data_IF_488871564725
#
_entry.id   IF_488871564725
#
_cell.length_a   1.000
_cell.length_b   1.000
_cell.length_c   1.000
_cell.angle_alpha   90.00
_cell.angle_beta   90.00
_cell.angle_gamma   90.00
#
_symmetry.space_group_name_H-M   'P 1'
#
loop_
_entity.id
_entity.type
_entity.pdbx_description
1 polymer ?
#
# COMPACT_ATOMS: atom_id res chain seq x y z
N UNK A 1 32.27 -3.57 0.46
CA UNK A 1 31.33 -3.44 -0.62
C UNK A 1 30.60 -4.98 -1.04
N UNK A 2 28.91 -4.62 -1.54
CA UNK A 2 27.77 -4.89 -1.71
C UNK A 2 28.35 -5.60 -3.00
N UNK A 3 28.39 -7.07 -3.69
CA UNK A 3 28.32 -7.71 -4.66
C UNK A 3 26.93 -8.38 -5.65
N UNK A 4 26.77 -8.08 -6.95
CA UNK A 4 26.14 -8.62 -7.94
C UNK A 4 25.53 -9.64 -7.50
N UNK A 5 24.48 -10.19 -7.35
CA UNK A 5 23.76 -11.28 -7.35
C UNK A 5 24.07 -11.71 -5.39
N UNK A 6 24.24 -11.48 -4.62
CA UNK A 6 24.22 -11.31 -3.09
C UNK A 6 22.99 -11.41 -2.61
N UNK A 7 22.41 -11.85 -1.63
CA UNK A 7 21.40 -11.95 -1.49
C UNK A 7 20.90 -10.27 -0.44
N UNK A 8 20.21 -9.78 -1.03
CA UNK A 8 19.09 -8.93 -0.07
C UNK A 8 18.78 -9.13 1.14
N UNK A 9 19.31 -7.90 2.17
CA UNK A 9 18.58 -8.67 3.38
C UNK A 9 17.63 -7.83 3.92
N UNK A 10 17.80 -6.39 3.44
CA UNK A 10 16.86 -5.21 4.39
C UNK A 10 15.60 -5.42 3.19
N UNK A 11 15.34 -6.63 3.50
CA UNK A 11 13.66 -6.56 2.07
C UNK A 11 12.27 -5.46 3.06
N UNK A 12 11.90 -5.62 2.03
CA UNK A 12 10.75 -5.33 2.26
C UNK A 12 9.58 -5.72 3.20
N UNK A 13 8.85 -5.57 4.26
CA UNK A 13 7.80 -6.34 4.64
C UNK A 13 6.49 -6.46 3.84
N UNK A 14 6.05 -8.14 4.25
CA UNK A 14 4.98 -8.43 2.95
C UNK A 14 4.17 -8.28 3.80
N UNK A 15 3.56 -7.12 2.74
CA UNK A 15 1.97 -6.62 3.24
C UNK A 15 0.74 -7.32 3.16
N UNK A 16 -0.05 -7.56 4.12
CA UNK A 16 -1.27 -8.26 4.47
C UNK A 16 -1.97 -7.75 3.38
N UNK A 17 -3.21 -8.93 2.78
CA UNK A 17 -4.23 -8.26 2.07
C UNK A 17 -5.35 -8.46 2.71
N UNK A 18 -6.50 -7.42 2.34
CA UNK A 18 -7.66 -7.45 2.70
C UNK A 18 -8.57 -8.86 2.60
N UNK A 19 -7.82 -10.04 1.46
CA UNK A 19 -8.34 -10.77 1.39
C UNK A 19 -7.65 -12.04 1.27
N UNK A 20 -6.47 -12.07 2.49
CA UNK A 20 -5.85 -13.03 3.10
C UNK A 20 -6.31 -14.28 3.87
N UNK A 21 -6.76 -15.06 3.34
CA UNK A 21 -7.15 -16.12 4.08
C UNK A 21 -6.17 -16.56 5.31
N UNK A 22 -7.09 -16.99 6.42
CA UNK A 22 -6.69 -16.92 7.93
C UNK A 22 -5.91 -15.58 8.72
N UNK A 23 -6.05 -14.19 8.11
CA UNK A 23 -6.06 -13.35 8.85
C UNK A 23 -7.23 -12.11 9.17
N UNK A 24 -8.26 -12.85 8.93
CA UNK A 24 -9.53 -12.48 9.21
C UNK A 24 -9.81 -11.48 10.38
N UNK A 25 -9.31 -12.09 11.22
CA UNK A 25 -8.94 -11.67 13.05
C UNK A 25 -8.34 -10.14 12.46
N UNK A 26 -7.14 -10.34 12.29
CA UNK A 26 -6.25 -8.93 12.24
C UNK A 26 -6.59 -7.96 11.53
N UNK A 27 -7.96 -8.10 10.04
CA UNK A 27 -8.46 -7.22 9.47
C UNK A 27 -9.41 -6.75 10.04
N UNK A 28 -10.25 -7.56 10.70
CA UNK A 28 -11.00 -7.29 11.47
C UNK A 28 -10.77 -5.82 12.47
N UNK A 29 -9.81 -6.62 13.60
CA UNK A 29 -9.15 -5.81 14.07
C UNK A 29 -8.95 -4.47 14.05
N UNK A 30 -8.19 -4.28 12.70
CA UNK A 30 -7.63 -3.25 12.21
C UNK A 30 -8.90 -1.95 11.49
N UNK A 31 -10.29 -2.80 10.94
CA UNK A 31 -11.07 -1.96 10.47
C UNK A 31 -11.90 -1.49 12.07
N UNK A 32 -12.21 -2.44 12.63
CA UNK A 32 -13.17 -2.16 14.22
C UNK A 32 -12.32 -1.16 14.78
N UNK A 33 -11.00 -1.00 14.96
CA UNK A 33 -10.23 -0.05 15.85
C UNK A 33 -10.15 1.36 14.61
N UNK A 34 -10.88 1.49 13.38
CA UNK A 34 -11.34 2.49 13.00
C UNK A 34 -9.57 3.57 12.99
N UNK A 35 -8.57 2.98 12.84
CA UNK A 35 -7.78 3.84 12.97
C UNK A 35 -7.19 4.53 11.62
N UNK A 36 -6.44 6.04 12.07
CA UNK A 36 -5.81 6.83 10.78
C UNK A 36 -5.01 5.96 10.31
N UNK A 37 -5.08 6.16 8.91
CA UNK A 37 -4.30 5.51 7.57
C UNK A 37 -3.86 6.46 5.93
N UNK A 38 -2.88 6.32 5.83
CA UNK A 38 -1.79 6.73 4.54
C UNK A 38 -2.65 5.76 3.97
N UNK A 39 -3.20 6.44 2.23
CA UNK A 39 -3.54 5.83 1.33
C UNK A 39 -2.95 6.11 0.09
N UNK A 40 -1.73 5.09 -0.51
CA UNK A 40 -0.98 5.04 -1.73
C UNK A 40 -1.34 4.14 -2.14
N UNK A 41 -1.49 4.48 -3.95
CA UNK A 41 -1.43 3.81 -4.61
C UNK A 41 -0.78 2.84 -4.78
N UNK A 42 -0.87 1.28 -5.20
CA UNK A 42 -0.61 0.14 -5.34
C UNK A 42 -0.04 -0.06 -7.09
N UNK A 43 1.57 -0.06 -7.43
CA UNK A 43 1.50 -0.68 -8.57
C UNK A 43 2.66 -1.75 -8.74
N UNK A 44 1.58 -2.11 -10.02
CA UNK A 44 2.20 -3.79 -10.95
C UNK A 44 3.10 -3.77 -10.96
N UNK A 45 4.93 -3.22 -10.35
CA UNK A 45 5.50 -3.61 -11.27
C UNK A 45 6.78 -4.43 -10.22
N UNK A 46 7.94 -4.38 -10.45
CA UNK A 46 8.90 -4.80 -9.69
C UNK A 46 9.45 -3.94 -8.49
N UNK A 47 9.55 -4.93 -7.53
CA UNK A 47 10.18 -4.23 -6.11
C UNK A 47 11.52 -3.81 -6.40
N UNK A 48 11.95 -2.77 -5.87
CA UNK A 48 13.40 -2.09 -5.93
C UNK A 48 13.52 -1.48 -4.96
N UNK A 49 14.98 -1.48 -4.46
CA UNK A 49 15.71 -0.87 -3.48
C UNK A 49 16.65 -0.19 -3.44
N UNK A 50 16.69 1.09 -3.67
CA UNK A 50 18.54 1.90 -3.66
C UNK A 50 18.67 2.15 -2.07
N UNK A 51 20.19 2.21 -1.91
CA UNK A 51 21.21 2.09 -0.93
C UNK A 51 21.90 3.08 -1.52
N UNK A 52 22.19 3.86 0.29
CA UNK A 52 23.42 5.08 0.42
C UNK A 52 24.66 4.35 0.13
N UNK A 53 24.37 2.42 0.24
CA UNK A 53 26.25 2.00 -0.07
C UNK A 53 26.35 1.61 -1.39
N UNK A 54 25.42 2.05 -2.14
CA UNK A 54 26.29 2.32 -3.73
C UNK A 54 25.36 1.01 -4.13
N UNK A 55 24.25 0.28 -4.01
CA UNK A 55 23.92 -0.88 -4.75
C UNK A 55 22.31 -0.57 -5.04
N UNK A 56 21.92 -1.17 -5.90
CA UNK A 56 20.32 -1.39 -6.14
C UNK A 56 20.05 -2.89 -5.73
N UNK A 57 18.45 -3.05 -5.70
CA UNK A 57 18.57 -4.17 -5.17
C UNK A 57 17.05 -4.83 -5.55
N UNK A 58 16.67 -6.12 -6.09
CA UNK A 58 15.35 -6.55 -6.14
C UNK A 58 15.10 -6.73 -5.00
N UNK A 59 13.69 -7.10 -4.79
CA UNK A 59 13.11 -8.01 -3.63
C UNK A 59 13.55 -9.54 -2.63
N UNK A 60 15.06 -9.90 -3.70
CA UNK A 60 15.68 -10.72 -3.25
C UNK A 60 17.62 -10.37 -3.28
N UNK A 61 17.69 -10.15 -4.28
CA UNK A 61 19.32 -9.78 -4.36
C UNK A 61 19.51 -8.67 -5.14
N UNK A 62 20.53 -8.19 -4.63
CA UNK A 62 21.49 -7.02 -5.35
C UNK A 62 21.78 -7.29 -6.53
N UNK A 63 21.00 -6.61 -7.72
CA UNK A 63 21.41 -6.72 -9.37
C UNK A 63 22.12 -5.58 -10.17
N UNK A 64 22.48 -4.42 -9.25
CA UNK A 64 23.40 -3.39 -9.83
C UNK A 64 23.96 -2.78 -8.33
N UNK A 65 25.13 -2.00 -8.71
CA UNK A 65 26.11 -0.87 -8.17
C UNK A 65 26.22 0.05 -8.44
N UNK A 66 27.08 0.86 -7.76
CA UNK A 66 27.31 2.11 -8.64
C UNK A 66 28.45 1.62 -9.76
N UNK A 67 29.04 0.56 -10.10
CA UNK A 67 30.30 0.85 -10.92
C UNK A 67 29.66 -0.71 -11.98
N UNK A 68 28.66 -0.89 -11.60
CA UNK A 68 28.32 -2.37 -12.69
C UNK A 68 26.59 -1.52 -12.47
N UNK A 69 26.65 -1.40 -13.88
CA UNK A 69 25.13 -1.04 -14.39
C UNK A 69 24.79 -2.46 -15.25
N UNK A 70 23.51 -2.59 -15.01
CA UNK A 70 22.41 -4.19 -15.60
C UNK A 70 21.18 -3.91 -16.29
N UNK A 71 20.75 -4.48 -16.73
CA UNK A 71 19.63 -4.54 -17.30
C UNK A 71 18.97 -4.88 -16.49
N UNK A 72 17.50 -4.75 -15.39
CA UNK A 72 16.60 -4.72 -15.15
C UNK A 72 14.99 -5.14 -15.67
N UNK A 73 14.40 -6.47 -15.60
CA UNK A 73 13.09 -7.02 -16.46
C UNK A 73 13.27 -6.41 -18.08
N UNK A 74 14.36 -6.38 -18.74
CA UNK A 74 15.16 -6.15 -20.02
C UNK A 74 14.91 -4.74 -20.47
N UNK A 75 14.86 -3.87 -19.25
CA UNK A 75 15.20 -2.31 -19.27
C UNK A 75 16.41 -2.08 -18.91
N UNK A 76 16.91 -0.72 -19.17
CA UNK A 76 17.97 -0.15 -19.00
C UNK A 76 17.78 0.28 -16.99
N UNK A 77 18.80 0.29 -16.60
CA UNK A 77 18.87 0.84 -15.20
C UNK A 77 19.85 2.66 -15.29
N UNK A 78 19.22 2.89 -16.41
CA UNK A 78 20.14 4.46 -16.47
C UNK A 78 19.25 5.36 -16.07
N UNK A 79 17.78 5.36 -15.87
CA UNK A 79 17.15 6.40 -15.34
C UNK A 79 17.02 6.33 -13.88
N UNK A 80 17.97 5.08 -13.33
CA UNK A 80 17.66 4.49 -11.82
C UNK A 80 19.39 5.36 -11.53
N UNK A 81 20.29 5.21 -12.19
CA UNK A 81 21.72 5.65 -11.36
C UNK A 81 21.56 6.57 -11.04
N UNK A 82 20.91 7.77 -11.17
CA UNK A 82 20.82 9.46 -10.71
C UNK A 82 20.19 9.23 -9.28
N UNK A 83 19.49 8.06 -9.15
CA UNK A 83 18.76 7.83 -7.84
C UNK A 83 19.88 7.87 -6.28
N UNK A 84 21.09 7.54 -6.52
CA UNK A 84 22.12 7.28 -6.09
C UNK A 84 22.43 8.59 -5.44
N UNK A 85 22.81 9.91 -6.03
CA UNK A 85 23.12 11.06 -5.56
C UNK A 85 21.73 11.33 -4.91
N UNK A 86 20.74 11.22 -5.08
CA UNK A 86 19.07 12.08 -3.99
C UNK A 86 19.34 10.71 -3.41
N UNK A 87 19.70 9.79 -3.10
CA UNK A 87 19.31 8.64 -1.88
C UNK A 87 20.78 9.36 -0.71
N UNK A 88 21.86 9.81 -1.27
CA UNK A 88 22.83 10.19 -0.56
C UNK A 88 22.33 11.68 -0.05
N UNK A 89 21.86 12.50 -0.79
CA UNK A 89 21.68 13.76 -0.25
C UNK A 89 20.17 13.84 0.77
N UNK A 90 19.57 12.63 0.68
CA UNK A 90 17.85 11.93 1.71
C UNK A 90 19.01 12.03 3.11
N UNK A 91 19.91 11.29 3.00
CA UNK A 91 20.44 10.82 3.96
C UNK A 91 21.57 11.90 4.61
N UNK A 92 21.88 12.68 4.06
CA UNK A 92 22.72 13.65 4.40
C UNK A 92 21.47 14.69 5.49
N UNK A 93 20.50 14.95 4.63
CA UNK A 93 19.52 15.88 5.23
C UNK A 93 18.67 15.53 6.36
N UNK A 94 18.64 13.51 6.55
CA UNK A 94 18.13 13.18 7.67
C UNK A 94 19.23 12.93 9.07
N UNK A 95 20.58 13.12 8.31
CA UNK A 95 21.83 12.95 9.35
C UNK A 95 21.54 15.00 9.87
N UNK A 96 21.46 15.79 8.98
CA UNK A 96 21.99 16.67 9.57
C UNK A 96 21.32 17.32 10.35
N UNK A 97 19.56 16.84 10.06
CA UNK A 97 18.53 17.43 11.02
C UNK A 97 17.86 16.89 11.81
N UNK A 98 17.65 15.42 11.89
CA UNK A 98 17.05 14.49 12.22
C UNK A 98 17.79 13.71 13.18
N UNK A 99 18.98 13.00 12.81
CA UNK A 99 19.94 11.56 13.64
C UNK A 99 21.29 12.26 13.47
N UNK A 100 21.76 13.64 13.86
CA UNK A 100 22.92 14.39 13.93
C UNK A 100 24.12 13.08 14.43
N UNK A 101 23.65 12.49 15.94
CA UNK A 101 24.76 11.35 16.31
C UNK A 101 24.21 10.16 16.35
N UNK A 102 23.84 9.67 15.04
CA UNK A 102 23.49 8.49 14.94
C UNK A 102 24.33 8.16 13.37
N UNK A 103 24.82 6.89 13.62
CA UNK A 103 25.57 6.49 11.81
C UNK A 103 24.35 5.36 11.89
N UNK A 104 24.18 5.99 10.44
CA UNK A 104 23.08 5.06 9.46
C UNK A 104 23.15 4.95 8.15
N UNK A 105 22.56 4.19 7.78
CA UNK A 105 22.04 3.66 6.11
C UNK A 105 20.65 4.27 5.58
N UNK A 106 20.96 5.16 4.60
CA UNK A 106 19.47 5.11 4.28
C UNK A 106 18.83 3.88 3.10
N UNK A 107 18.27 3.18 2.97
CA UNK A 107 17.45 2.82 1.67
C UNK A 107 16.13 3.00 1.28
N UNK A 108 16.12 3.55 0.19
CA UNK A 108 14.62 3.50 -0.44
C UNK A 108 14.31 2.37 -1.35
N UNK A 109 12.74 2.18 -0.52
CA UNK A 109 11.93 1.19 -2.04
C UNK A 109 10.97 1.94 -2.44
N UNK A 110 10.69 0.96 -3.62
CA UNK A 110 9.81 1.66 -4.71
C UNK A 110 9.81 0.65 -5.58
N UNK A 111 8.67 1.01 -7.01
CA UNK A 111 8.50 0.22 -7.94
C UNK A 111 8.98 0.50 -8.95
N UNK A 112 9.66 -0.20 -9.60
CA UNK A 112 10.12 -0.13 -10.84
C UNK A 112 9.33 -0.52 -12.02
N UNK A 113 8.95 0.26 -12.99
CA UNK A 113 7.98 -0.15 -14.20
C UNK A 113 8.41 -0.49 -15.15
N UNK A 114 7.96 -1.34 -15.30
CA UNK A 114 8.35 -2.42 -16.81
C UNK A 114 7.50 -1.94 -17.49
N UNK A 115 7.60 -1.99 -19.21
CA UNK A 115 6.64 -1.58 -20.28
C UNK A 115 5.15 -2.06 -20.20
N UNK A 116 4.63 -3.02 -19.53
CA UNK A 116 3.52 -3.37 -19.02
C UNK A 116 3.19 -3.37 -17.12
N UNK A 117 3.35 -4.59 -17.35
CA UNK A 117 3.11 -4.80 -15.46
C UNK A 117 3.78 -6.31 -15.25
N UNK A 118 4.11 -6.33 -14.21
CA UNK A 118 4.92 -7.05 -13.07
C UNK A 118 4.29 -8.54 -14.05
N UNK A 119 2.53 -8.88 -13.65
CA UNK A 119 2.26 -9.81 -14.11
C UNK A 119 2.05 -10.16 -15.76
N UNK A 120 1.80 -9.16 -16.37
CA UNK A 120 1.71 -8.97 -17.98
C UNK A 120 2.29 -8.16 -18.88
N UNK A 121 2.68 -8.27 -19.82
CA UNK A 121 3.10 -7.41 -21.01
C UNK A 121 2.32 -6.49 -21.78
N UNK A 122 1.07 -6.24 -21.16
CA UNK A 122 0.17 -5.45 -21.56
C UNK A 122 -0.04 -4.12 -20.21
N UNK A 123 0.12 -2.60 -20.68
CA UNK A 123 0.00 -1.88 -19.37
C UNK A 123 -1.92 -2.12 -19.31
N UNK A 124 -2.13 -2.83 -18.42
CA UNK A 124 -3.60 -3.34 -18.55
C UNK A 124 -4.20 -2.03 -17.15
N UNK A 125 -3.40 -1.13 -16.34
CA UNK A 125 -3.78 -0.06 -15.77
C UNK A 125 -3.32 1.32 -16.09
N UNK A 126 -2.92 1.29 -17.09
CA UNK A 126 -2.94 2.35 -17.98
C UNK A 126 -2.27 3.47 -17.14
N UNK A 127 -0.96 2.66 -17.02
CA UNK A 127 0.11 3.44 -16.09
C UNK A 127 0.61 4.92 -16.54
N UNK A 128 1.21 4.27 -18.00
CA UNK A 128 1.53 5.54 -18.63
C UNK A 128 0.87 7.04 -18.89
N UNK A 129 -0.37 6.72 -19.47
CA UNK A 129 -1.92 7.50 -19.24
C UNK A 129 -1.55 8.46 -17.86
N UNK A 130 -1.05 7.60 -16.78
CA UNK A 130 -1.32 8.29 -15.77
C UNK A 130 -0.25 8.78 -15.04
N UNK A 131 0.92 8.88 -15.97
CA UNK A 131 2.04 9.91 -15.60
C UNK A 131 3.16 8.82 -15.12
N UNK A 132 3.17 7.20 -14.78
CA UNK A 132 3.78 6.49 -14.87
C UNK A 132 4.60 5.34 -15.71
N UNK A 133 5.90 5.81 -15.97
CA UNK A 133 6.58 5.34 -17.35
C UNK A 133 7.31 4.51 -17.01
N UNK A 134 7.81 3.34 -18.35
CA UNK A 134 8.45 2.15 -18.14
C UNK A 134 10.07 2.72 -18.03
N UNK A 135 10.40 1.90 -17.35
CA UNK A 135 12.16 2.19 -16.75
C UNK A 135 12.25 3.23 -15.51
N UNK A 136 11.02 3.78 -15.16
CA UNK A 136 11.26 4.31 -13.98
C UNK A 136 11.08 3.88 -12.16
N UNK A 137 11.29 4.87 -11.81
CA UNK A 137 11.00 3.96 -10.06
C UNK A 137 10.44 5.19 -9.71
N UNK A 138 9.46 4.44 -8.62
CA UNK A 138 8.31 5.28 -8.07
C UNK A 138 8.74 4.87 -6.52
N UNK A 139 9.28 5.60 -5.55
CA UNK A 139 9.60 5.27 -3.87
C UNK A 139 7.86 5.31 -3.48
N UNK A 140 8.29 4.22 -2.61
CA UNK A 140 7.29 4.06 -1.52
C UNK A 140 6.61 4.50 -0.06
N UNK A 141 8.32 4.12 0.02
CA UNK A 141 9.02 4.02 1.53
C UNK A 141 10.47 4.66 2.12
N UNK A 142 11.25 4.21 2.79
CA UNK A 142 12.35 4.09 3.20
C UNK A 142 13.12 3.31 4.05
N UNK A 143 13.76 2.77 4.28
CA UNK A 143 14.65 2.35 5.50
C UNK A 143 15.69 2.65 6.31
N UNK A 144 15.28 2.84 7.66
CA UNK A 144 16.88 3.32 8.54
C UNK A 144 17.42 1.98 8.89
N UNK A 145 18.68 1.58 8.66
CA UNK A 145 19.64 0.78 9.10
C UNK A 145 20.34 1.25 9.98
N UNK A 146 20.49 1.42 11.54
CA UNK A 146 21.44 1.92 12.38
C UNK A 146 22.66 0.89 12.52
N UNK A 147 23.47 1.38 12.91
CA UNK A 147 24.84 1.11 13.84
C UNK A 147 24.25 -0.16 15.45
N UNK A 148 23.22 0.75 15.72
CA UNK A 148 22.89 0.19 17.06
C UNK A 148 21.37 0.35 17.47
N UNK A 149 20.43 0.07 17.04
CA UNK A 149 18.54 0.30 17.88
C UNK A 149 18.73 0.15 19.25
N UNK A 150 18.64 1.24 19.88
CA UNK A 150 18.55 1.81 21.44
C UNK A 150 16.83 2.38 21.57
N UNK A 151 16.79 2.66 22.70
CA UNK A 151 15.24 3.47 22.76
C UNK A 151 15.83 4.33 22.00
N UNK A 152 16.55 4.86 22.30
CA UNK A 152 16.58 6.94 22.13
C UNK A 152 16.39 6.85 20.28
N UNK A 153 17.06 5.11 19.72
CA UNK A 153 16.98 5.64 18.43
C UNK A 153 15.34 5.51 17.94
N UNK A 154 14.54 4.73 18.69
CA UNK A 154 13.49 4.34 18.33
C UNK A 154 12.17 5.60 18.60
N UNK A 155 12.73 5.97 19.59
CA UNK A 155 11.69 7.08 20.03
C UNK A 155 11.86 8.38 19.36
N UNK A 156 13.37 8.48 18.50
CA UNK A 156 13.62 9.79 17.23
C UNK A 156 12.91 9.15 16.08
N UNK A 157 13.10 7.95 15.51
CA UNK A 157 12.62 7.45 14.81
C UNK A 157 10.80 7.33 14.61
N UNK A 158 10.03 7.28 15.50
CA UNK A 158 8.78 7.60 15.78
C UNK A 158 8.80 8.78 15.43
N UNK A 159 9.29 9.54 16.53
CA UNK A 159 8.87 10.79 16.50
C UNK A 159 8.47 11.68 15.20
N UNK A 160 9.97 11.24 13.99
CA UNK A 160 9.75 11.95 12.88
C UNK A 160 9.10 10.94 11.84
N UNK A 161 8.43 10.07 12.09
CA UNK A 161 8.08 8.77 11.05
C UNK A 161 7.26 8.67 11.94
N UNK A 162 6.09 8.92 12.15
CA UNK A 162 4.35 8.08 12.79
C UNK A 162 4.76 6.63 12.51
N UNK A 163 4.64 6.43 11.18
CA UNK A 163 4.50 5.41 10.71
C UNK A 163 5.27 4.16 10.43
N UNK A 164 6.59 4.73 11.05
CA UNK A 164 7.30 3.97 11.15
C UNK A 164 7.40 2.72 12.18
N UNK A 165 7.94 1.35 11.31
CA UNK A 165 8.26 0.04 12.63
C UNK A 165 8.91 -0.81 11.94
N UNK A 166 9.82 -0.94 13.74
CA UNK A 166 11.26 -2.37 13.56
C UNK A 166 10.59 -3.31 12.93
N UNK A 167 11.31 -3.67 11.81
CA UNK A 167 11.32 -4.49 10.62
C UNK A 167 12.70 -6.05 11.44
N UNK A 168 12.09 -6.88 11.15
CA UNK A 168 13.48 -7.78 11.59
C UNK A 168 13.76 -8.78 10.26
N UNK A 169 14.40 -8.86 9.09
CA UNK A 169 14.93 -9.44 8.34
C UNK A 169 15.07 -10.64 8.54
N UNK A 170 14.71 -12.05 7.82
CA UNK A 170 15.31 -13.05 7.63
C UNK A 170 16.21 -13.54 8.08
N UNK A 171 17.34 -13.17 8.35
CA UNK A 171 18.69 -12.97 9.36
C UNK A 171 18.90 -12.05 10.66
N UNK A 172 17.94 -11.39 10.84
CA UNK A 172 17.78 -11.48 12.66
C UNK A 172 18.18 -9.57 12.35
N UNK A 173 18.60 -9.34 11.46
CA UNK A 173 19.15 -7.85 11.40
C UNK A 173 17.85 -6.88 11.35
N UNK A 174 17.40 -6.35 12.47
CA UNK A 174 16.66 -5.24 12.59
C UNK A 174 16.77 -3.92 11.85
N UNK A 175 16.23 -3.22 11.92
CA UNK A 175 15.78 -1.44 11.05
C UNK A 175 14.38 -1.65 10.74
N UNK A 176 14.33 0.11 10.60
CA UNK A 176 13.22 0.83 10.60
C UNK A 176 12.70 0.80 9.05
N UNK A 177 11.20 0.18 8.78
CA UNK A 177 10.73 0.74 7.40
C UNK A 177 9.86 1.89 7.71
N UNK A 178 10.04 2.65 7.47
CA UNK A 178 8.90 4.11 6.94
C UNK A 178 8.14 4.21 5.92
N UNK A 179 7.22 3.87 5.42
CA UNK A 179 5.98 3.45 4.26
C UNK A 179 5.84 5.27 4.02
N UNK A 180 5.59 5.80 3.06
CA UNK A 180 5.43 6.81 2.67
C UNK A 180 4.04 7.46 2.89
N UNK A 181 4.33 8.80 3.48
CA UNK A 181 3.39 9.84 3.87
C UNK A 181 3.52 11.13 3.38
N UNK A 182 3.27 12.07 4.13
CA UNK A 182 3.04 13.23 3.75
C UNK A 182 3.98 13.89 4.04
N UNK A 183 5.18 13.83 4.73
CA UNK A 183 6.38 14.00 5.20
C UNK A 183 7.48 13.65 3.98
N UNK A 184 7.06 12.20 4.19
CA UNK A 184 8.13 11.72 3.23
C UNK A 184 8.29 12.01 1.47
N UNK A 185 6.91 12.11 1.02
CA UNK A 185 6.54 12.66 -0.05
C UNK A 185 7.01 14.33 -0.17
N UNK A 186 7.00 15.05 0.26
CA UNK A 186 7.59 16.05 0.26
C UNK A 186 9.22 16.30 0.45
N UNK A 187 9.65 15.53 1.39
CA UNK A 187 11.28 15.14 1.47
C UNK A 187 11.70 14.78 -0.13
N UNK A 188 11.19 13.59 -0.81
CA UNK A 188 11.33 12.84 -1.93
C UNK A 188 11.36 14.13 -3.14
N UNK A 189 10.24 14.97 -3.26
CA UNK A 189 9.90 15.66 -4.06
C UNK A 189 11.10 17.24 -4.25
N UNK A 190 11.19 17.09 -2.55
CA UNK A 190 12.86 18.69 -2.49
C UNK A 190 14.17 18.11 -3.46
N UNK A 191 14.23 16.57 -3.63
CA UNK A 191 15.12 15.91 -3.32
C UNK A 191 15.35 15.33 -4.99
N UNK A 192 14.26 15.34 -5.56
CA UNK A 192 14.20 15.01 -6.95
C UNK A 192 13.80 13.39 -7.27
N UNK A 193 13.44 12.55 -6.12
CA UNK A 193 12.90 11.31 -6.35
C UNK A 193 11.42 11.07 -6.08
N UNK A 194 10.40 10.50 -7.46
CA UNK A 194 9.40 9.94 -7.85
C UNK A 194 8.92 9.19 -6.77
N UNK A 195 8.18 9.16 -6.46
CA UNK A 195 6.63 8.08 -5.70
C UNK A 195 5.64 7.90 -6.03
N UNK A 196 5.43 7.04 -5.38
CA UNK A 196 3.64 6.46 -5.31
C UNK A 196 2.75 7.95 -4.99
N UNK A 197 1.61 7.80 -5.80
CA UNK A 197 0.79 8.93 -5.36
C UNK A 197 0.06 8.24 -3.88
N UNK A 198 0.29 9.41 -3.24
CA UNK A 198 -0.48 9.68 -1.84
C UNK A 198 -1.78 10.43 -1.76
N UNK A 199 -3.29 9.31 -2.13
CA UNK A 199 -4.62 10.17 -2.26
C UNK A 199 -4.97 10.56 -0.91
N UNK A 200 -4.54 9.83 0.78
CA UNK A 200 -5.73 10.58 1.65
C UNK A 200 -4.64 9.94 3.02
N UNK A 201 -5.12 10.80 4.03
CA UNK A 201 -5.06 10.59 5.21
C UNK A 201 -6.09 10.49 6.25
N UNK A 202 -7.11 9.42 6.25
CA UNK A 202 -8.31 9.67 7.24
C UNK A 202 -8.55 8.26 7.88
N UNK A 203 -9.69 7.91 8.87
CA UNK A 203 -10.09 6.95 9.48
C UNK A 203 -10.07 5.62 7.94
N UNK A 204 -10.26 4.51 8.36
CA UNK A 204 -10.21 3.35 7.16
C UNK A 204 -11.48 3.52 6.93
N UNK A 205 -12.71 3.29 7.53
CA UNK A 205 -13.80 3.40 7.24
C UNK A 205 -13.98 4.40 6.52
N UNK A 206 -13.93 5.91 6.29
CA UNK A 206 -13.48 6.70 5.23
C UNK A 206 -13.26 6.55 4.53
N UNK A 207 -12.17 5.89 4.34
CA UNK A 207 -11.28 5.23 3.24
C UNK A 207 -12.53 4.63 2.49
N UNK A 208 -12.67 3.58 2.68
CA UNK A 208 -13.54 2.69 2.13
C UNK A 208 -14.37 2.79 1.54
N UNK A 209 -15.11 4.40 2.12
CA UNK A 209 -17.05 5.10 1.77
C UNK A 209 -16.21 5.83 0.36
N UNK A 210 -14.87 6.00 0.54
CA UNK A 210 -14.81 7.44 -1.01
C UNK A 210 -14.91 6.74 -2.17
N UNK A 211 -15.94 6.73 -2.96
CA UNK A 211 -16.24 6.23 -4.46
C UNK A 211 -15.05 7.20 -5.05
N UNK A 212 -14.45 8.27 -5.29
CA UNK A 212 -13.02 8.44 -5.96
C UNK A 212 -12.46 7.86 -5.70
N UNK A 213 -12.50 7.01 -4.56
CA UNK A 213 -11.05 5.67 -4.52
C UNK A 213 -11.48 4.45 -4.80
N UNK A 214 -12.75 3.94 -4.22
CA UNK A 214 -13.21 2.85 -5.02
C UNK A 214 -13.69 2.74 -6.42
N UNK A 215 -13.88 3.60 -6.53
CA UNK A 215 -14.48 3.25 -8.41
C UNK A 215 -13.25 2.70 -9.03
N UNK A 216 -12.36 3.66 -8.83
CA UNK A 216 -11.24 3.19 -10.13
C UNK A 216 -10.55 1.73 -9.71
N UNK A 217 -10.87 1.62 -8.58
CA UNK A 217 -10.44 0.66 -7.88
C UNK A 217 -10.96 -1.12 -8.41
N UNK A 218 -12.75 -0.42 -8.18
CA UNK A 218 -13.62 -1.73 -8.55
C UNK A 218 -13.75 -1.66 -9.97
N UNK A 219 -13.89 -0.41 -10.80
CA UNK A 219 -13.45 -0.84 -12.48
C UNK A 219 -12.39 -1.05 -12.87
N UNK A 220 -11.64 -1.81 -12.28
CA UNK A 220 -10.04 -2.31 -12.43
C UNK A 220 -9.32 -1.51 -13.41
N UNK A 221 -9.23 -0.35 -13.19
CA UNK A 221 -8.52 1.27 -13.46
C UNK A 221 -7.17 1.27 -12.29
N UNK A 222 -7.16 0.22 -11.42
CA UNK A 222 -6.03 0.53 -10.44
C UNK A 222 -5.55 -0.93 -10.42
N UNK A 223 -4.11 -1.30 -10.19
CA UNK A 223 -4.35 -2.49 -9.48
C UNK A 223 -4.71 -2.94 -8.10
N UNK A 224 -4.52 -1.91 -7.20
CA UNK A 224 -4.55 -1.44 -5.31
C UNK A 224 -4.32 -0.40 -4.60
N UNK A 225 -4.52 -0.27 -3.48
CA UNK A 225 -4.05 0.36 -2.33
C UNK A 225 -3.35 -0.38 -1.98
N UNK A 226 -2.39 0.42 -1.06
CA UNK A 226 -1.73 0.25 0.68
C UNK A 226 -2.16 1.57 1.21
N UNK A 227 -2.40 0.80 2.63
CA UNK A 227 -2.81 1.11 3.67
C UNK A 227 -2.14 1.51 4.61
N UNK A 228 -1.57 2.54 4.74
CA UNK A 228 -0.15 2.09 6.03
C UNK A 228 -0.80 3.09 7.32
N UNK A 229 -0.61 2.18 8.71
CA UNK A 229 -1.28 3.06 10.01
C UNK A 229 -0.56 4.13 10.24
N UNK A 230 -1.09 5.31 10.33
CA UNK A 230 -0.03 6.36 11.11
C UNK A 230 0.62 6.34 11.81
N UNK A 231 0.26 5.29 13.23
CA UNK A 231 1.09 4.70 14.43
C UNK A 231 1.45 3.87 14.64
N UNK A 232 2.63 3.07 12.91
CA UNK A 232 3.61 2.07 12.70
C UNK A 232 2.58 0.74 13.14
N UNK A 233 1.16 0.57 13.60
CA UNK A 233 0.84 -0.82 13.79
C UNK A 233 0.78 -1.67 12.69
N UNK A 234 1.32 -1.24 11.54
CA UNK A 234 0.87 -2.10 10.06
C UNK A 234 0.81 -1.38 9.02
N UNK A 235 0.73 -2.36 8.18
CA UNK A 235 0.42 -1.68 6.50
C UNK A 235 -0.48 -3.22 6.44
N UNK A 236 -1.96 -2.91 5.47
CA UNK A 236 -2.76 -3.58 4.53
C UNK A 236 -2.34 -3.30 3.39
N UNK A 237 -2.61 -4.40 1.98
CA UNK A 237 -3.12 -3.84 0.72
C UNK A 237 -4.60 -4.33 0.55
N UNK A 238 -5.00 -3.54 -0.05
CA UNK A 238 -6.32 -3.97 -0.75
C UNK A 238 -5.85 -4.63 -2.36
N UNK A 239 -6.06 -5.52 -2.85
CA UNK A 239 -5.83 -6.24 -4.12
C UNK A 239 -6.79 -6.71 -4.82
N UNK A 240 -7.50 -6.70 -6.07
CA UNK A 240 -8.49 -8.23 -6.41
C UNK A 240 -7.78 -8.86 -6.68
N UNK A 241 -8.24 -10.02 -6.31
CA UNK A 241 -7.79 -11.45 -6.17
C UNK A 241 -8.16 -11.43 -7.70
N UNK A 242 -6.93 -11.43 -8.26
CA UNK A 242 -7.01 -12.85 -9.76
C UNK A 242 -8.02 -13.87 -9.98
N UNK A 243 -9.06 -13.97 -10.05
CA UNK A 243 -10.03 -15.00 -10.47
C UNK A 243 -8.94 -16.34 -10.62
N UNK A 244 -8.77 -17.22 -10.16
CA UNK A 244 -8.28 -18.35 -10.21
C UNK A 244 -9.09 -19.09 -10.75
N UNK A 245 -10.51 -18.97 -10.93
CA UNK A 245 -11.47 -19.35 -11.46
C UNK A 245 -12.80 -18.36 -11.57
N UNK A 246 -13.35 -18.40 -12.48
CA UNK A 246 -14.21 -17.60 -13.17
C UNK A 246 -15.82 -17.47 -12.15
N UNK A 247 -15.71 -17.96 -10.90
CA UNK A 247 -16.61 -17.49 -9.91
C UNK A 247 -16.51 -16.68 -8.35
N UNK A 248 -15.14 -16.25 -8.54
CA UNK A 248 -14.83 -15.64 -7.25
C UNK A 248 -14.74 -13.72 -7.40
N UNK A 249 -14.66 -13.28 -8.69
CA UNK A 249 -14.31 -12.02 -9.07
C UNK A 249 -15.73 -10.50 -8.63
N UNK A 250 -16.97 -11.68 -8.62
CA UNK A 250 -18.54 -10.78 -8.42
C UNK A 250 -18.51 -11.41 -6.66
N UNK A 251 -17.99 -12.71 -6.14
CA UNK A 251 -18.24 -12.71 -4.70
C UNK A 251 -17.16 -11.69 -3.87
N UNK A 252 -15.93 -11.53 -4.49
CA UNK A 252 -15.24 -10.37 -3.23
C UNK A 252 -15.88 -9.11 -3.57
N UNK A 253 -16.32 -8.74 -4.22
CA UNK A 253 -16.88 -7.19 -4.70
C UNK A 253 -18.20 -7.26 -3.63
N UNK A 254 -19.14 -8.29 -4.10
CA UNK A 254 -20.37 -8.65 -3.24
C UNK A 254 -20.06 -8.87 -1.58
N UNK A 255 -18.70 -9.74 -1.67
CA UNK A 255 -18.97 -10.24 -0.05
C UNK A 255 -17.62 -8.62 0.54
N UNK A 256 -17.15 -8.14 -0.39
CA UNK A 256 -16.56 -6.62 0.13
C UNK A 256 -17.93 -5.85 0.65
N UNK A 257 -18.85 -5.62 -0.64
CA UNK A 257 -19.98 -5.01 -0.09
C UNK A 257 -20.83 -5.49 0.82
N UNK A 258 -21.09 -6.60 1.38
CA UNK A 258 -21.36 -7.50 2.26
C UNK A 258 -21.34 -6.62 3.50
N UNK A 259 -19.51 -7.29 3.63
CA UNK A 259 -18.62 -7.13 5.05
C UNK A 259 -19.01 -5.19 5.22
N UNK A 260 -18.92 -4.38 4.15
CA UNK A 260 -19.15 -2.93 4.23
C UNK A 260 -20.68 -2.65 4.49
N UNK A 261 -21.64 -3.25 4.03
CA UNK A 261 -22.86 -3.06 3.96
C UNK A 261 -23.23 -3.51 5.89
N UNK A 262 -22.72 -4.76 6.05
CA UNK A 262 -22.70 -5.40 7.29
C UNK A 262 -21.81 -4.20 8.46
N UNK A 263 -20.94 -3.73 8.33
CA UNK A 263 -20.33 -2.36 9.19
C UNK A 263 -21.35 -0.96 9.00
N UNK A 264 -21.11 -0.97 7.54
CA UNK A 264 -22.43 0.42 7.70
C UNK A 264 -23.59 0.63 8.40
N UNK A 265 -24.46 -0.80 8.22
CA UNK A 265 -26.46 -1.12 8.51
C UNK A 265 -25.58 -1.17 10.40
N UNK A 266 -24.53 -1.80 10.36
CA UNK A 266 -24.36 -1.49 12.38
C UNK A 266 -24.00 -0.28 12.65
N UNK A 267 -23.27 0.16 12.21
CA UNK A 267 -22.64 1.73 12.75
C UNK A 267 -23.38 2.83 12.12
N UNK A 268 -24.47 3.01 11.19
CA UNK A 268 -25.27 3.61 10.68
C UNK A 268 -26.07 4.42 11.74
N UNK A 269 -26.61 4.33 12.96
CA UNK A 269 -27.20 4.61 14.25
C UNK A 269 -26.26 5.92 14.60
N UNK A 270 -24.79 5.34 14.43
CA UNK A 270 -23.46 6.43 14.98
C UNK A 270 -23.04 7.49 13.79
N UNK A 271 -23.24 7.14 12.76
CA UNK A 271 -22.75 8.01 11.10
C UNK A 271 -24.00 8.80 11.47
N UNK A 272 -25.58 8.93 10.90
CA UNK A 272 -26.38 9.26 10.84
C UNK A 272 -26.09 10.57 12.68
N UNK A 273 -25.79 10.45 13.62
CA UNK A 273 -25.70 10.84 14.55
C UNK A 273 -24.71 12.06 14.44
N UNK A 274 -23.40 11.56 14.24
CA UNK A 274 -22.18 12.48 13.92
C UNK A 274 -22.12 12.93 12.64
N UNK A 275 -23.14 12.96 11.48
CA UNK A 275 -22.74 14.23 10.39
C UNK A 275 -23.84 14.95 10.21
N UNK A 276 -25.07 14.58 11.70
CA UNK A 276 -26.51 15.59 11.41
C UNK A 276 -27.24 15.59 9.70
N UNK A 277 -27.68 16.25 10.08
CA UNK A 277 -29.20 16.33 8.89
C UNK A 277 -28.78 16.83 7.60
N UNK A 278 -27.29 17.61 7.05
CA UNK A 278 -27.09 18.11 5.80
C UNK A 278 -26.76 16.89 4.76
N UNK A 279 -26.58 15.81 5.62
CA UNK A 279 -25.69 14.81 4.55
C UNK A 279 -26.85 14.04 3.38
N UNK A 280 -28.17 14.61 3.71
CA UNK A 280 -28.83 14.39 2.89
C UNK A 280 -29.32 15.28 1.66
N UNK A 281 -28.69 14.63 0.20
CA UNK A 281 -28.78 15.53 -1.00
C UNK A 281 -26.99 15.78 -1.32
N UNK A 282 -26.49 14.62 -2.11
CA UNK A 282 -26.17 14.91 -3.46
C UNK A 282 -25.87 14.21 -4.04
N UNK A 283 -27.14 13.41 -4.48
CA UNK A 283 -27.24 12.23 -5.23
C UNK A 283 -26.87 13.12 -6.90
N UNK A 284 -26.03 13.38 -7.42
CA UNK A 284 -25.66 13.89 -8.96
C UNK A 284 -24.28 13.24 -9.26
N UNK A 285 -24.72 11.93 -10.09
CA UNK A 285 -24.03 11.34 -11.33
C UNK A 285 -24.55 9.86 -11.33
N UNK A 286 -25.87 9.81 -11.73
CA UNK A 286 -26.32 8.45 -12.42
C UNK A 286 -25.75 8.31 -13.40
N UNK A 287 -25.48 7.15 -13.91
CA UNK A 287 -25.80 6.11 -14.71
C UNK A 287 -26.10 4.68 -14.92
N UNK A 288 -27.50 3.98 -15.03
CA UNK A 288 -28.62 3.10 -14.88
C UNK A 288 -27.76 1.71 -14.52
N UNK A 289 -28.12 1.38 -14.01
CA UNK A 289 -28.39 -0.09 -13.19
C UNK A 289 -29.85 -0.25 -13.68
N UNK A 290 -30.55 -1.12 -14.64
CA UNK A 290 -32.48 -1.01 -14.29
C UNK A 290 -32.94 -1.46 -13.17
N UNK A 291 -33.68 -0.94 -12.84
CA UNK A 291 -34.91 -0.57 -11.80
C UNK A 291 -34.96 -2.28 -11.22
N UNK A 292 -35.02 -3.06 -12.32
CA UNK A 292 -35.02 -4.64 -12.23
C UNK A 292 -34.50 -5.46 -11.97
N UNK A 293 -33.16 -4.80 -11.52
CA UNK A 293 -31.75 -5.64 -11.43
C UNK A 293 -31.80 -5.21 -9.58
N UNK A 294 -31.90 -3.98 -9.51
CA UNK A 294 -31.71 -3.15 -8.07
C UNK A 294 -32.69 -4.58 -6.97
N UNK A 295 -33.83 -5.03 -7.23
CA UNK A 295 -35.05 -5.80 -6.62
C UNK A 295 -34.43 -7.17 -7.02
N UNK A 296 -33.96 -7.61 -7.54
CA UNK A 296 -33.62 -8.63 -8.04
C UNK A 296 -32.52 -9.20 -7.09
N UNK A 297 -31.69 -8.63 -6.91
CA UNK A 297 -30.48 -8.57 -6.21
C UNK A 297 -30.73 -8.32 -4.97
N UNK A 298 -31.54 -7.23 -4.14
CA UNK A 298 -32.37 -6.70 -2.95
C UNK A 298 -33.10 -8.37 -2.45
N UNK A 299 -33.48 -9.25 -3.38
CA UNK A 299 -34.36 -10.11 -2.94
C UNK A 299 -33.80 -11.26 -2.89
N UNK A 300 -32.35 -11.26 -3.67
CA UNK A 300 -31.52 -12.71 -3.65
C UNK A 300 -30.65 -12.27 -2.49
N UNK A 301 -30.20 -11.56 -1.90
CA UNK A 301 -29.51 -10.95 -1.03
C UNK A 301 -30.57 -11.18 0.65
N UNK A 302 -31.73 -11.14 0.26
CA UNK A 302 -32.62 -10.95 1.63
C UNK A 302 -32.59 -12.65 1.72
N UNK A 303 -33.44 -13.16 0.71
CA UNK A 303 -33.47 -14.97 0.56
C UNK A 303 -32.24 -15.68 1.26
N UNK A 304 -31.30 -15.45 1.11
CA UNK A 304 -30.02 -16.00 1.32
C UNK A 304 -29.39 -15.43 2.75
N UNK A 305 -29.65 -14.31 3.07
CA UNK A 305 -29.89 -14.21 4.60
C UNK A 305 -30.33 -14.95 5.42
N UNK A 306 -32.08 -15.05 4.86
CA UNK A 306 -32.73 -15.95 5.64
C UNK A 306 -33.31 -17.33 5.91
N UNK A 307 -32.29 -17.68 4.62
CA UNK A 307 -31.91 -19.26 4.84
C UNK A 307 -30.03 -19.27 5.47
N UNK A 308 -29.64 -18.67 6.10
CA UNK A 308 -28.11 -18.99 6.71
C UNK A 308 -28.80 -18.35 7.97
N UNK A 309 -29.65 -17.84 8.85
CA UNK A 309 -30.20 -17.70 9.55
C UNK A 309 -31.46 -18.87 9.83
N UNK A 310 -31.70 -19.45 9.47
CA UNK A 310 -32.54 -20.65 9.49
C UNK A 310 -31.66 -21.84 9.44
N UNK A 311 -30.55 -22.00 9.44
CA UNK A 311 -29.49 -22.90 9.27
C UNK A 311 -28.50 -22.55 10.89
N UNK A 312 -28.70 -21.62 11.72
CA UNK A 312 -28.27 -21.76 12.57
C UNK A 312 -29.38 -21.81 13.38
N UNK A 313 -30.72 -21.57 13.17
CA UNK A 313 -31.64 -21.96 14.47
C UNK A 313 -31.90 -23.67 14.82
N UNK A 314 -31.47 -24.32 13.55
CA UNK A 314 -31.90 -26.28 13.81
C UNK A 314 -30.47 -26.39 14.39
N UNK A 315 -29.22 -25.76 14.74
CA UNK A 315 -28.13 -26.44 15.04
C UNK A 315 -27.08 -25.45 16.80
N UNK A 316 -28.58 -25.33 17.15
CA UNK A 316 -29.03 -24.96 18.58
C UNK A 316 -30.22 -25.61 19.12
#
# INVERSE_FOLDING_TARGET
MAKINEEFKYQWSKTIGFFTHGKDHIISELINKNGMYYVSEKLDGSNMAVSTEGYIASRHKIIATTDQVTKFQSLSLEHVIPLFDAVNELHSQLKTIFFPHYNFKVIVYGEFMPNGTASSKYDIYNYVERGYQPGRFYAFGIGLVFDAITENVKADVERIFRQAFLHCSTKQEAFYLAPIDWFLTGLFYKIGIDCVRLHSEQPLQNILARSDLMNPFLQRQLEGYIFTSVDGRGMLKLKIAPAKDDYFSVFDCETFKSYFNVIYEREKPFIEKCMGPQARMEDHYGRKLLPQVKCEIRAKIQSKLRSLIKLKLVLK
#
